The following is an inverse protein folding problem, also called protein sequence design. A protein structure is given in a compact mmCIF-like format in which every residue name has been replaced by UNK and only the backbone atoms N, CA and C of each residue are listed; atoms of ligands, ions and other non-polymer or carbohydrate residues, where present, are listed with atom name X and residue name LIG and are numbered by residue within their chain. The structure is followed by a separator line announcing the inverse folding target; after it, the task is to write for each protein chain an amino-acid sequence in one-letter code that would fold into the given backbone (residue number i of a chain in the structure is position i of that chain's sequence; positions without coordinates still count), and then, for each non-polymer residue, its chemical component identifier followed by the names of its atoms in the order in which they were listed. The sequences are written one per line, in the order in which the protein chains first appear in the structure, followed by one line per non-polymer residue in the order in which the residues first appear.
data_IF_711236469279
#
_entry.id   IF_711236469279
#
_cell.length_a   1.000
_cell.length_b   1.000
_cell.length_c   1.000
_cell.angle_alpha   90.00
_cell.angle_beta   90.00
_cell.angle_gamma   90.00
#
_symmetry.space_group_name_H-M   'P 1'
#
loop_
_entity.id
_entity.type
_entity.pdbx_description
1 polymer ?
#
# COMPACT_ATOMS: atom_id res chain seq x y z
N UNK A 1 -8.96 -14.72 7.17
CA UNK A 1 -8.49 -13.72 6.41
C UNK A 1 -7.42 -13.85 5.22
N UNK A 2 -7.80 -13.10 3.98
CA UNK A 2 -7.10 -13.26 2.87
C UNK A 2 -6.28 -12.35 2.71
N UNK A 3 -4.70 -12.64 2.83
CA UNK A 3 -3.90 -12.07 1.72
C UNK A 3 -3.83 -11.70 0.57
N UNK A 4 -3.46 -11.12 -0.04
CA UNK A 4 -3.69 -11.14 -1.79
C UNK A 4 -1.91 -11.11 -1.90
N UNK A 5 -1.11 -12.21 -2.64
CA UNK A 5 -0.02 -12.43 -3.09
C UNK A 5 0.44 -11.27 -4.16
N UNK A 6 0.11 -11.11 -4.95
CA UNK A 6 -0.74 -10.00 -6.50
C UNK A 6 -0.17 -8.58 -5.88
N UNK A 7 -1.62 -7.99 -5.09
CA UNK A 7 -1.40 -6.95 -4.30
C UNK A 7 -0.46 -7.00 -3.53
N UNK A 8 0.33 -7.64 -2.80
CA UNK A 8 1.53 -7.34 -2.34
C UNK A 8 2.52 -7.39 -2.69
N UNK A 9 2.90 -8.06 -4.22
CA UNK A 9 3.99 -7.58 -4.97
C UNK A 9 3.61 -6.41 -5.91
N UNK A 10 2.55 -6.45 -6.30
CA UNK A 10 2.71 -4.44 -6.51
C UNK A 10 2.82 -3.36 -5.66
N UNK A 11 2.49 -3.34 -4.48
CA UNK A 11 2.80 -2.30 -3.15
C UNK A 11 4.37 -2.38 -3.10
N UNK A 12 4.80 -3.85 -2.91
CA UNK A 12 6.06 -3.23 -2.36
C UNK A 12 7.33 -3.55 -3.63
N UNK A 13 6.53 -3.78 -5.08
CA UNK A 13 7.58 -3.03 -6.44
C UNK A 13 7.16 -1.60 -6.40
N UNK A 14 6.22 -0.94 -5.67
CA UNK A 14 6.44 0.35 -5.83
C UNK A 14 6.74 1.02 -4.48
N UNK A 15 6.67 0.25 -3.49
CA UNK A 15 7.27 0.94 -2.00
C UNK A 15 9.60 1.38 -2.56
N UNK A 16 10.01 -0.24 -3.55
CA UNK A 16 11.46 -0.05 -3.79
C UNK A 16 11.18 0.87 -4.64
N UNK A 17 10.44 1.18 -5.36
CA UNK A 17 10.63 2.40 -6.43
C UNK A 17 10.91 3.94 -6.57
N UNK A 18 9.83 3.98 -5.03
CA UNK A 18 10.05 5.31 -3.87
C UNK A 18 10.90 5.22 -2.96
N UNK A 19 11.71 3.93 -2.87
CA UNK A 19 12.84 4.05 -1.55
C UNK A 19 14.21 5.70 -2.03
N UNK A 20 14.20 5.96 -0.76
CA UNK A 20 14.65 7.70 -1.02
C UNK A 20 14.46 8.95 -1.85
N UNK A 21 13.12 8.95 -2.08
CA UNK A 21 12.24 10.23 -2.35
C UNK A 21 12.16 10.92 -0.96
N UNK A 22 12.22 12.25 -1.21
CA UNK A 22 12.23 13.06 -0.42
C UNK A 22 10.33 13.50 0.22
N UNK A 23 9.72 12.83 -0.82
CA UNK A 23 8.08 13.32 -0.96
C UNK A 23 7.47 12.17 -0.37
N UNK A 24 6.43 12.46 0.22
CA UNK A 24 5.10 11.15 0.28
C UNK A 24 4.89 11.04 -0.90
N UNK A 25 4.39 9.71 -1.69
CA UNK A 25 4.12 8.97 -2.76
C UNK A 25 2.55 8.23 -2.11
N UNK A 26 1.77 8.83 -2.83
CA UNK A 26 0.71 8.54 -2.51
C UNK A 26 -0.14 7.25 -3.92
N UNK A 27 0.13 6.04 -3.83
CA UNK A 27 -0.66 4.78 -4.04
C UNK A 27 -1.91 4.17 -4.02
N UNK A 28 -2.47 3.70 -4.89
CA UNK A 28 -3.82 3.20 -5.38
C UNK A 28 -3.81 2.53 -6.50
N UNK A 29 -4.82 1.12 -5.90
CA UNK A 29 -4.65 -0.07 -6.95
C UNK A 29 -6.74 0.13 -7.10
N UNK A 30 -6.75 0.83 -8.10
CA UNK A 30 -8.50 1.17 -8.21
C UNK A 30 -9.30 -0.12 -9.02
N UNK A 31 -8.17 -1.02 -9.93
CA UNK A 31 -8.97 -2.14 -10.37
C UNK A 31 -9.18 -3.45 -9.19
N UNK A 32 -8.79 -2.96 -8.14
CA UNK A 32 -8.03 -4.38 -6.94
C UNK A 32 -9.70 -4.19 -6.23
N UNK A 33 -9.65 -4.58 -5.28
CA UNK A 33 -10.47 -5.06 -4.09
C UNK A 33 -9.98 -4.21 -3.13
N UNK A 34 -10.48 -3.11 -2.81
CA UNK A 34 -10.06 -1.97 -1.78
C UNK A 34 -10.03 -2.90 -0.34
N UNK A 35 -10.58 -3.44 -0.12
CA UNK A 35 -10.58 -4.17 1.26
C UNK A 35 -9.19 -5.06 1.42
N UNK A 36 -9.05 -6.13 0.61
CA UNK A 36 -7.44 -6.60 0.16
C UNK A 36 -6.58 -5.57 -0.05
N UNK A 37 -6.75 -4.75 -0.69
CA UNK A 37 -5.37 -3.92 -0.87
C UNK A 37 -5.13 -3.22 0.24
N UNK A 38 -5.95 -2.95 1.65
CA UNK A 38 -6.20 -2.28 2.79
C UNK A 38 -5.00 -3.12 3.92
N UNK A 39 -5.43 -4.57 3.55
CA UNK A 39 -5.22 -5.20 4.54
C UNK A 39 -3.87 -5.89 4.35
N UNK A 40 -3.29 -6.03 3.00
CA UNK A 40 -2.34 -6.08 2.52
C UNK A 40 -1.59 -5.32 2.91
N UNK A 41 -2.27 -4.25 2.79
CA UNK A 41 -0.71 -3.15 3.38
C UNK A 41 -0.36 -2.85 4.43
N UNK A 42 -1.65 -3.23 5.06
CA UNK A 42 -1.03 -2.80 6.56
C UNK A 42 -0.90 -4.32 7.24
N UNK A 43 -0.79 -5.70 6.38
CA UNK A 43 -0.04 -6.31 6.61
C UNK A 43 1.62 -6.36 6.58
N UNK A 44 2.05 -5.95 5.29
CA UNK A 44 3.23 -5.41 4.81
C UNK A 44 3.56 -4.07 5.57
N UNK A 45 3.18 -3.40 6.44
CA UNK A 45 3.42 -2.08 7.11
C UNK A 45 3.57 -3.03 8.66
N UNK A 46 3.13 -3.71 9.21
CA UNK A 46 3.31 -4.72 10.45
C UNK A 46 4.48 -5.36 10.45
N UNK A 47 4.55 -6.13 9.09
CA UNK A 47 5.86 -6.55 9.43
C UNK A 47 7.13 -5.90 9.00
N UNK A 48 7.02 -4.68 9.14
CA UNK A 48 7.98 -3.51 8.37
C UNK A 48 8.81 -3.86 7.12
N UNK A 49 7.86 -4.53 6.11
CA UNK A 49 8.20 -4.48 4.58
C UNK A 49 8.89 -3.15 3.89
N UNK A 50 7.48 -2.44 4.41
CA UNK A 50 7.44 -1.18 3.56
C UNK A 50 7.12 -0.04 4.92
N UNK A 51 7.73 1.01 4.83
CA UNK A 51 7.53 2.21 5.46
C UNK A 51 6.33 2.90 4.77
N UNK A 52 5.35 3.17 5.18
CA UNK A 52 4.09 3.24 4.70
C UNK A 52 2.74 3.72 5.87
N UNK A 53 1.65 4.28 5.53
CA UNK A 53 0.38 4.27 5.93
C UNK A 53 -0.67 4.42 5.52
N UNK A 54 -1.42 3.61 5.39
CA UNK A 54 -3.01 3.54 4.92
C UNK A 54 -4.19 4.41 5.32
N UNK A 55 -4.54 5.42 4.13
CA UNK A 55 -5.82 6.35 4.21
C UNK A 55 -6.97 5.75 3.54
N UNK A 56 -8.51 5.63 3.70
CA UNK A 56 -9.24 5.59 3.38
C UNK A 56 -10.22 6.33 3.20
N UNK A 57 -10.43 6.78 1.46
CA UNK A 57 -11.43 8.27 1.64
C UNK A 57 -12.65 8.06 1.49
N UNK A 58 -13.50 9.03 1.34
CA UNK A 58 -15.25 9.02 1.21
C UNK A 58 -15.69 8.16 0.07
N UNK A 59 -15.01 7.59 -0.47
CA UNK A 59 -15.06 6.78 -2.27
C UNK A 59 -15.22 4.93 -1.74
N UNK A 60 -14.52 4.72 -0.21
CA UNK A 60 -13.87 3.74 -0.51
C UNK A 60 -12.67 3.50 -0.67
N UNK A 61 -11.80 4.51 -1.71
CA UNK A 61 -10.79 4.07 -2.23
C UNK A 61 -9.48 3.95 -1.50
N UNK A 62 -8.93 2.81 -0.92
CA UNK A 62 -7.51 2.79 -0.34
C UNK A 62 -6.49 3.48 -0.86
N UNK A 63 -5.72 4.10 0.18
CA UNK A 63 -4.46 4.80 -0.68
C UNK A 63 -3.30 4.77 0.51
N UNK A 64 -2.52 4.51 -0.42
CA UNK A 64 -0.73 4.03 0.55
C UNK A 64 0.15 5.17 -0.19
N UNK A 65 0.32 5.62 1.74
CA UNK A 65 0.81 6.55 1.63
C UNK A 65 2.21 6.79 2.04
N UNK A 66 3.42 5.83 1.26
CA UNK A 66 4.26 5.53 1.10
C UNK A 66 5.55 7.23 2.07
N UNK A 67 6.18 6.42 3.22
CA UNK A 67 6.89 8.01 3.62
C UNK A 67 8.39 7.50 3.80
N UNK A 68 9.20 8.71 3.76
CA UNK A 68 10.42 8.16 4.27
C UNK A 68 10.84 7.66 5.24
#
# INVERSE_FOLDING_TARGET
MRYNDEIATKILAESHRHVGKLIPHIYTLPHESQLDVKLTAEQLIKEEKIHAKVDTIFNGTCRIIFKK
#
